data_IF_215459273689
#
_entry.id   IF_215459273689
#
_cell.length_a   1.000
_cell.length_b   1.000
_cell.length_c   1.000
_cell.angle_alpha   90.00
_cell.angle_beta   90.00
_cell.angle_gamma   90.00
#
_symmetry.space_group_name_H-M   'P 1'
#
loop_
_entity.id
_entity.type
_entity.pdbx_description
1 polymer ?
#
# COMPACT_ATOMS: atom_id res chain seq x y z
N UNK A 1 26.65 -12.55 0.89
CA UNK A 1 27.51 -12.72 2.31
C UNK A 1 26.53 -11.71 3.21
N UNK A 2 25.71 -12.43 3.91
CA UNK A 2 24.09 -12.51 4.32
C UNK A 2 24.38 -11.91 6.12
N UNK A 3 25.46 -11.46 6.31
CA UNK A 3 25.73 -10.69 7.95
C UNK A 3 25.04 -9.47 7.50
N UNK A 4 24.21 -9.55 8.69
CA UNK A 4 23.68 -8.50 9.39
C UNK A 4 22.60 -7.93 8.73
N UNK A 5 21.58 -9.00 8.08
CA UNK A 5 20.41 -9.00 7.64
C UNK A 5 19.34 -9.24 8.68
N UNK A 6 18.29 -8.95 8.68
CA UNK A 6 17.09 -9.28 9.61
C UNK A 6 16.63 -10.61 9.67
N UNK A 7 16.28 -10.77 10.87
CA UNK A 7 15.57 -11.98 10.99
C UNK A 7 14.23 -12.24 9.87
N UNK A 8 14.24 -13.55 9.79
CA UNK A 8 13.23 -13.82 8.67
C UNK A 8 11.77 -13.82 9.25
N UNK A 9 10.30 -13.17 8.99
CA UNK A 9 9.88 -13.30 9.16
C UNK A 9 8.67 -14.71 9.09
N UNK A 10 7.91 -14.26 10.20
CA UNK A 10 7.44 -15.84 10.88
C UNK A 10 6.12 -16.44 10.20
N UNK A 11 5.80 -15.22 9.07
CA UNK A 11 4.41 -15.53 8.64
C UNK A 11 4.78 -15.05 7.38
N UNK A 12 3.88 -15.34 6.15
CA UNK A 12 3.81 -14.88 4.69
C UNK A 12 3.36 -13.21 4.83
N UNK A 13 4.74 -12.48 4.55
CA UNK A 13 4.54 -11.17 4.27
C UNK A 13 3.28 -10.79 3.01
N UNK A 14 2.91 -9.67 3.17
CA UNK A 14 1.87 -9.12 2.22
C UNK A 14 1.89 -6.98 1.88
N UNK A 15 2.48 -7.00 3.06
CA UNK A 15 2.25 -4.95 2.96
C UNK A 15 3.13 -4.43 4.17
N UNK A 16 4.18 -3.86 3.55
CA UNK A 16 4.66 -3.27 4.55
C UNK A 16 4.46 -1.72 4.55
N UNK A 17 5.10 -1.08 5.84
CA UNK A 17 4.82 0.46 5.59
C UNK A 17 6.12 1.03 7.14
N UNK A 18 6.52 1.97 6.34
CA UNK A 18 7.74 3.10 7.67
C UNK A 18 6.05 3.31 8.36
N UNK A 19 7.12 3.42 9.55
CA UNK A 19 6.23 4.31 11.00
C UNK A 19 7.18 4.92 11.73
N UNK A 20 7.07 5.53 12.74
CA UNK A 20 8.26 6.37 13.47
C UNK A 20 8.96 5.68 14.15
N UNK A 21 8.72 4.40 14.55
CA UNK A 21 10.13 3.63 15.52
C UNK A 21 10.63 2.09 14.83
N UNK A 22 10.27 2.73 13.47
CA UNK A 22 10.33 1.76 12.43
C UNK A 22 10.04 1.30 11.26
N UNK A 23 9.95 -0.34 11.35
CA UNK A 23 9.23 -1.09 10.02
C UNK A 23 7.82 -2.14 10.39
N UNK A 24 6.10 -1.56 9.98
CA UNK A 24 5.60 -2.14 10.13
C UNK A 24 5.33 -3.44 8.85
N UNK A 25 5.08 -4.75 9.57
CA UNK A 25 4.99 -5.62 8.27
C UNK A 25 3.70 -5.95 8.78
N UNK A 26 2.41 -6.12 7.77
CA UNK A 26 1.51 -7.10 7.62
C UNK A 26 1.64 -8.81 7.20
N UNK A 27 1.05 -9.36 7.20
CA UNK A 27 0.90 -10.82 6.82
C UNK A 27 -0.61 -10.89 6.25
N UNK A 28 -0.24 -12.41 5.23
CA UNK A 28 -1.48 -12.38 4.41
C UNK A 28 -2.77 -12.87 4.98
N UNK A 29 -2.67 -13.48 6.73
CA UNK A 29 -3.92 -13.75 7.11
C UNK A 29 -4.11 -13.16 8.08
N UNK A 30 -3.50 -11.49 8.12
CA UNK A 30 -3.89 -10.34 9.25
C UNK A 30 -3.00 -10.21 10.35
N UNK A 31 -1.59 -10.75 10.58
CA UNK A 31 -0.85 -10.72 11.07
C UNK A 31 0.03 -9.02 11.25
N UNK A 32 0.64 -9.08 12.36
CA UNK A 32 1.35 -7.59 12.24
C UNK A 32 2.36 -7.60 13.22
N UNK A 33 3.08 -7.08 12.63
CA UNK A 33 4.54 -7.47 13.22
C UNK A 33 5.29 -6.04 13.25
N UNK A 34 5.35 -5.49 14.53
CA UNK A 34 6.67 -4.27 14.16
C UNK A 34 7.92 -4.72 14.67
N UNK A 35 8.86 -3.89 13.56
CA UNK A 35 9.92 -4.06 13.72
C UNK A 35 10.85 -2.86 14.33
N UNK A 36 11.68 -2.47 14.48
CA UNK A 36 12.58 -1.42 15.27
C UNK A 36 13.36 -1.10 14.32
N UNK A 37 14.47 0.11 14.38
CA UNK A 37 15.37 0.73 13.78
C UNK A 37 16.56 -0.05 13.13
N UNK A 38 16.66 -1.25 14.06
CA UNK A 38 18.06 -2.20 13.66
C UNK A 38 17.10 -3.69 13.07
N UNK A 39 15.77 -3.12 12.64
CA UNK A 39 14.95 -4.12 11.67
C UNK A 39 14.33 -5.67 12.79
N UNK A 40 14.67 -5.17 14.03
CA UNK A 40 14.47 -6.59 14.58
C UNK A 40 13.21 -6.66 15.81
N UNK A 41 12.15 -7.58 15.77
CA UNK A 41 11.06 -7.60 16.54
C UNK A 41 11.15 -6.82 17.57
N UNK A 42 10.22 -5.41 18.14
CA UNK A 42 9.91 -4.77 19.26
C UNK A 42 9.33 -5.88 19.90
N UNK A 43 8.17 -6.58 19.36
CA UNK A 43 6.73 -7.15 19.70
C UNK A 43 7.20 -8.94 19.31
N UNK A 44 6.86 -9.55 19.79
CA UNK A 44 6.02 -11.09 19.30
C UNK A 44 5.18 -10.13 17.75
N UNK A 45 5.08 -10.82 17.00
CA UNK A 45 3.77 -10.91 15.96
C UNK A 45 2.59 -11.34 16.82
N UNK A 46 1.40 -10.42 16.15
CA UNK A 46 -0.15 -10.80 16.71
C UNK A 46 -1.15 -11.03 15.21
N UNK A 47 -2.10 -11.31 15.64
CA UNK A 47 -3.00 -11.35 14.49
C UNK A 47 -4.56 -10.55 15.46
N UNK A 48 -4.60 -9.47 14.95
CA UNK A 48 -5.81 -8.65 15.64
C UNK A 48 -7.14 -9.25 14.72
N UNK A 49 -6.89 -9.39 13.95
CA UNK A 49 -8.26 -10.16 13.50
C UNK A 49 -7.76 -11.31 12.45
N UNK A 50 -8.48 -11.99 12.56
CA UNK A 50 -7.97 -13.28 11.44
C UNK A 50 -8.26 -12.88 10.10
N UNK A 51 -8.16 -12.12 9.37
CA UNK A 51 -8.77 -11.93 7.86
C UNK A 51 -7.91 -11.17 7.33
N UNK A 52 -7.78 -11.46 5.67
CA UNK A 52 -6.51 -10.37 5.06
C UNK A 52 -6.44 -9.11 5.49
N UNK A 53 -5.76 -8.67 5.66
CA UNK A 53 -5.58 -6.89 5.31
C UNK A 53 -5.73 -6.57 3.67
N UNK A 54 -6.60 -5.57 3.31
CA UNK A 54 -6.97 -5.69 2.21
C UNK A 54 -5.96 -4.19 1.52
N UNK A 55 -6.49 -3.12 2.66
CA UNK A 55 -6.18 -1.75 2.39
C UNK A 55 -5.65 -1.79 3.46
N UNK A 56 -4.13 -0.49 3.75
CA UNK A 56 -3.83 -0.15 4.93
C UNK A 56 -2.92 1.40 4.64
N UNK A 57 -3.12 2.06 5.41
CA UNK A 57 -1.95 3.19 5.41
C UNK A 57 -1.56 3.85 7.15
N UNK A 58 -0.50 4.24 6.50
CA UNK A 58 0.04 4.28 8.71
C UNK A 58 -0.15 6.06 8.45
N UNK A 59 -0.20 6.79 9.24
CA UNK A 59 -0.09 8.02 9.81
C UNK A 59 0.31 8.24 11.31
N UNK A 60 0.79 8.90 11.47
CA UNK A 60 0.95 9.65 13.41
C UNK A 60 1.03 7.94 13.83
N UNK A 61 2.00 7.41 13.74
CA UNK A 61 2.11 5.80 14.59
C UNK A 61 0.84 5.09 14.82
N UNK A 62 -0.28 5.35 13.70
CA UNK A 62 -1.67 4.74 14.12
C UNK A 62 -1.41 3.84 12.23
N UNK A 63 -1.58 2.79 12.42
CA UNK A 63 -2.37 1.71 11.12
C UNK A 63 -3.90 2.70 10.86
N UNK A 64 -4.10 2.38 9.60
CA UNK A 64 -5.49 3.08 9.11
C UNK A 64 -5.44 1.78 8.30
N UNK A 65 -6.98 0.35 8.63
CA UNK A 65 -6.63 -0.31 8.00
C UNK A 65 -8.31 -1.20 7.44
N UNK A 66 -8.37 -1.98 6.72
CA UNK A 66 -9.38 -2.79 5.91
C UNK A 66 -9.51 -3.97 6.63
N UNK A 67 -10.01 -4.83 6.40
CA UNK A 67 -10.22 -6.09 6.84
C UNK A 67 -10.93 -6.68 6.00
N UNK A 68 -10.78 -8.02 5.21
CA UNK A 68 -11.97 -8.60 4.66
C UNK A 68 -11.77 -9.89 4.77
N UNK A 69 -13.01 -10.67 4.93
CA UNK A 69 -12.66 -12.28 4.24
C UNK A 69 -14.04 -12.18 3.37
N UNK A 70 -13.40 -13.11 2.41
CA UNK A 70 -15.13 -13.36 1.26
C UNK A 70 -15.65 -14.67 1.54
N UNK A 71 -15.00 -15.47 2.21
CA UNK A 71 -15.99 -16.61 2.68
C UNK A 71 -16.89 -16.99 3.58
N UNK A 72 -16.65 -15.40 4.49
CA UNK A 72 -17.26 -14.79 5.60
C UNK A 72 -18.39 -14.20 5.52
N UNK A 73 -18.29 -13.45 3.86
CA UNK A 73 -18.86 -12.27 3.68
C UNK A 73 -18.48 -11.15 4.19
N UNK A 74 -17.49 -10.82 5.08
CA UNK A 74 -17.14 -9.92 6.32
C UNK A 74 -15.99 -8.63 6.13
N UNK A 75 -16.15 -8.08 6.42
CA UNK A 75 -15.02 -6.69 6.12
C UNK A 75 -15.47 -5.33 7.35
N UNK A 76 -14.24 -5.29 7.61
CA UNK A 76 -14.37 -4.30 8.72
C UNK A 76 -13.20 -3.37 8.47
N UNK A 77 -13.24 -2.37 9.24
CA UNK A 77 -12.05 -0.92 9.22
C UNK A 77 -11.85 -0.10 10.52
N UNK A 78 -10.77 -0.40 10.71
CA UNK A 78 -10.27 -0.03 11.79
C UNK A 78 -9.23 0.93 11.67
N UNK A 79 -8.55 1.17 13.22
CA UNK A 79 -7.25 2.08 13.66
C UNK A 79 -6.70 1.13 14.67
N UNK A 80 -5.64 1.03 14.45
CA UNK A 80 -4.86 0.29 15.46
C UNK A 80 -3.49 1.11 15.80
N UNK A 81 -3.33 1.41 17.05
CA UNK A 81 -2.24 2.29 17.33
C UNK A 81 -0.88 1.24 17.36
N UNK A 82 0.70 1.93 16.86
CA UNK A 82 1.76 1.69 16.85
C UNK A 82 2.68 1.68 17.74
N UNK A 83 2.64 2.52 18.74
CA UNK A 83 3.35 2.73 20.37
C UNK A 83 2.96 1.68 20.82
N UNK A 84 2.56 0.55 21.08
CA UNK A 84 2.14 -0.38 21.75
C UNK A 84 2.43 -1.64 21.37
N UNK A 85 2.24 -2.80 21.46
CA UNK A 85 2.18 -4.54 21.45
C UNK A 85 1.13 -5.07 20.76
N UNK A 86 1.08 -5.00 19.69
CA UNK A 86 -0.24 -5.52 18.89
C UNK A 86 -0.91 -6.10 19.68
N UNK A 87 -2.25 -6.74 19.81
CA UNK A 87 -2.79 -7.85 20.64
C UNK A 87 -3.50 -8.85 18.95
N UNK A 88 -3.60 -10.43 19.73
CA UNK A 88 -4.47 -11.21 19.33
C UNK A 88 -5.81 -11.17 19.42
N UNK A 89 -6.70 -11.38 18.04
CA UNK A 89 -7.65 -11.67 18.09
C UNK A 89 -8.36 -12.26 18.86
N UNK A 90 -10.14 -12.44 18.38
CA UNK A 90 -10.78 -13.74 18.55
C UNK A 90 -10.26 -14.68 17.14
N UNK A 91 -10.62 -15.93 17.25
CA UNK A 91 -10.15 -16.67 16.46
C UNK A 91 -11.25 -16.57 15.23
N UNK A 92 -10.64 -17.31 14.22
CA UNK A 92 -11.46 -17.35 12.89
C UNK A 92 -13.14 -17.61 13.08
N UNK A 93 -12.97 -19.27 13.62
CA UNK A 93 -14.16 -19.76 14.05
C UNK A 93 -15.33 -18.92 15.04
N UNK A 94 -15.03 -18.21 15.51
CA UNK A 94 -15.43 -17.30 16.71
C UNK A 94 -16.15 -16.06 15.89
N UNK A 95 -15.74 -15.76 14.51
CA UNK A 95 -16.29 -15.02 13.85
C UNK A 95 -17.75 -15.15 13.04
N UNK A 96 -18.47 -16.05 13.37
CA UNK A 96 -19.14 -16.60 13.05
C UNK A 96 -20.83 -16.72 13.68
N UNK A 97 -20.06 -16.63 14.85
CA UNK A 97 -21.44 -16.93 16.01
C UNK A 97 -22.15 -15.58 16.49
N UNK A 98 -22.07 -14.32 16.03
CA UNK A 98 -22.60 -13.11 16.46
C UNK A 98 -23.95 -13.07 15.54
N UNK A 99 -25.33 -13.35 16.15
CA UNK A 99 -26.24 -12.93 15.96
C UNK A 99 -26.87 -11.72 15.92
N UNK A 100 -25.91 -10.25 16.24
CA UNK A 100 -26.70 -8.96 15.82
C UNK A 100 -25.20 -8.13 15.58
N UNK A 101 -25.41 -7.19 15.11
CA UNK A 101 -24.48 -6.43 14.67
C UNK A 101 -23.58 -5.77 16.08
N UNK A 102 -24.34 -5.48 17.14
CA UNK A 102 -24.25 -5.34 18.84
C UNK A 102 -22.90 -6.57 19.34
N UNK A 103 -22.99 -7.49 18.87
CA UNK A 103 -22.43 -8.69 19.09
C UNK A 103 -21.16 -8.70 18.46
N UNK A 104 -21.00 -7.93 17.01
CA UNK A 104 -19.93 -8.37 15.93
C UNK A 104 -18.43 -8.11 16.66
N UNK A 105 -17.78 -8.96 16.30
CA UNK A 105 -16.39 -9.19 16.34
C UNK A 105 -15.04 -8.07 15.71
N UNK A 106 -14.61 -7.12 16.69
CA UNK A 106 -13.66 -6.93 15.86
C UNK A 106 -12.14 -6.95 16.30
N UNK A 107 -11.20 -5.83 15.34
CA UNK A 107 -10.08 -5.89 15.84
C UNK A 107 -9.46 -6.18 16.83
N UNK A 108 -9.03 -6.74 17.88
CA UNK A 108 -7.87 -6.57 19.37
C UNK A 108 -6.67 -5.16 18.74
N UNK A 109 -7.44 -4.36 20.22
CA UNK A 109 -6.37 -3.39 20.28
C UNK A 109 -6.27 -2.29 19.48
N UNK A 110 -7.57 -2.41 18.87
CA UNK A 110 -7.93 -0.90 18.09
C UNK A 110 -8.16 -0.03 19.02
N UNK A 111 -8.28 1.61 18.22
CA UNK A 111 -8.49 2.84 18.78
C UNK A 111 -10.23 3.01 18.80
N UNK A 112 -10.47 2.76 17.61
CA UNK A 112 -11.79 2.76 16.84
C UNK A 112 -11.81 1.37 15.72
N UNK A 113 -13.14 0.78 15.23
CA UNK A 113 -13.32 -0.12 14.03
C UNK A 113 -14.92 -0.04 13.46
N UNK A 114 -15.37 -0.09 12.61
CA UNK A 114 -16.65 -0.21 11.86
C UNK A 114 -16.91 -1.24 11.17
N UNK A 115 -17.95 -1.85 11.19
CA UNK A 115 -18.43 -2.80 10.38
C UNK A 115 -18.24 -2.58 8.76
N UNK A 116 -17.98 -3.02 8.03
CA UNK A 116 -18.39 -2.16 6.37
C UNK A 116 -19.08 -3.22 5.53
N UNK A 117 -20.10 -3.01 5.44
CA UNK A 117 -21.62 -4.17 4.37
C UNK A 117 -21.21 -3.91 2.77
N UNK A 118 -20.02 -3.27 2.36
CA UNK A 118 -19.28 -3.88 1.07
C UNK A 118 -17.88 -3.71 0.92
N UNK A 119 -17.39 -4.07 -0.02
CA UNK A 119 -15.92 -4.48 -0.48
C UNK A 119 -15.02 -3.18 -0.62
N UNK A 120 -14.27 -2.37 0.61
CA UNK A 120 -13.01 -1.56 0.34
C UNK A 120 -12.08 -1.97 -0.70
N UNK A 121 -12.12 -0.74 -1.33
CA UNK A 121 -11.26 -0.47 -2.68
C UNK A 121 -10.00 0.13 -2.38
N UNK A 122 -10.28 0.99 -1.59
CA UNK A 122 -8.85 1.21 -1.46
C UNK A 122 -9.31 2.63 0.29
N UNK A 123 -7.78 2.72 0.68
CA UNK A 123 -7.52 3.92 2.00
C UNK A 123 -6.77 4.52 1.25
N UNK A 124 -6.71 5.21 2.51
CA UNK A 124 -5.23 6.80 2.56
C UNK A 124 -5.41 7.41 3.38
N UNK A 125 -4.41 7.65 4.15
CA UNK A 125 -4.50 9.00 5.25
C UNK A 125 -3.72 10.12 4.74
N UNK A 126 -3.73 11.09 5.45
CA UNK A 126 -2.66 12.09 5.29
C UNK A 126 -3.22 13.48 6.31
N UNK A 127 -2.68 13.87 7.19
CA UNK A 127 -2.43 15.21 7.80
C UNK A 127 -4.22 14.59 9.10
N UNK A 128 -4.75 15.24 8.98
CA UNK A 128 -5.68 14.17 9.75
C UNK A 128 -7.21 14.04 8.80
N UNK A 129 -7.20 13.80 7.49
CA UNK A 129 -8.01 12.82 6.96
C UNK A 129 -7.48 11.62 6.44
N UNK A 130 -8.86 11.09 6.19
CA UNK A 130 -8.79 9.53 5.92
C UNK A 130 -10.03 9.70 4.92
N UNK A 131 -9.32 8.90 3.66
CA UNK A 131 -10.31 8.97 2.46
C UNK A 131 -10.36 7.32 2.29
N UNK A 132 -11.82 6.33 1.97
CA UNK A 132 -11.82 5.52 1.53
C UNK A 132 -12.96 5.28 0.09
N UNK A 133 -12.51 4.22 -0.58
CA UNK A 133 -13.63 4.10 -1.40
C UNK A 133 -14.45 2.37 -1.15
N UNK A 134 -15.61 2.33 -1.49
CA UNK A 134 -16.37 1.51 -0.99
C UNK A 134 -16.88 0.91 -2.58
N UNK A 135 -16.82 -0.35 -2.93
CA UNK A 135 -17.44 -0.90 -4.29
C UNK A 135 -19.34 -0.98 -4.12
N UNK A 136 -19.85 0.17 -5.27
CA UNK A 136 -21.01 0.09 -5.18
C UNK A 136 -21.54 0.60 -4.28
N UNK A 137 -20.87 1.50 -3.41
CA UNK A 137 -21.40 2.47 -2.37
C UNK A 137 -21.04 3.86 -2.34
N UNK A 138 -19.50 3.88 -2.46
CA UNK A 138 -19.30 5.24 -2.51
C UNK A 138 -17.35 5.60 -2.09
N UNK A 139 -17.45 7.05 -2.15
CA UNK A 139 -16.27 7.19 -1.67
C UNK A 139 -16.40 8.00 0.15
N UNK A 140 -15.87 8.04 1.01
CA UNK A 140 -15.76 8.40 2.58
C UNK A 140 -14.61 9.29 2.59
N UNK A 141 -14.66 10.31 3.51
CA UNK A 141 -13.83 11.34 4.25
C UNK A 141 -14.18 11.45 5.46
N UNK A 142 -13.32 10.70 6.23
CA UNK A 142 -13.51 11.09 7.65
C UNK A 142 -12.11 11.57 8.31
N UNK A 143 -12.22 11.66 9.77
CA UNK A 143 -11.04 12.16 10.50
C UNK A 143 -10.28 11.06 11.02
N UNK A 144 -9.22 11.39 11.81
CA UNK A 144 -8.66 10.80 12.09
C UNK A 144 -8.91 9.77 13.19
N UNK A 145 -9.67 10.09 14.12
CA UNK A 145 -11.04 9.43 15.43
C UNK A 145 -12.37 8.62 14.58
N UNK A 146 -12.34 8.67 13.27
CA UNK A 146 -13.90 7.84 12.35
C UNK A 146 -14.60 9.20 12.37
N UNK A 147 -15.03 9.89 12.53
CA UNK A 147 -15.92 11.03 12.23
C UNK A 147 -15.85 11.21 10.58
N UNK A 148 -17.59 11.47 10.44
CA UNK A 148 -17.33 11.72 8.91
C UNK A 148 -17.74 13.11 8.62
N UNK A 149 -16.59 13.83 7.69
CA UNK A 149 -16.41 14.55 7.18
C UNK A 149 -16.82 14.80 6.25
N UNK A 150 -17.46 13.96 5.01
CA UNK A 150 -18.33 14.26 3.68
C UNK A 150 -18.18 12.31 3.43
N UNK A 151 -19.32 12.41 2.62
CA UNK A 151 -19.86 11.38 1.71
C UNK A 151 -20.20 11.46 0.13
N UNK A 152 -19.68 11.18 -0.71
CA UNK A 152 -19.86 10.91 -2.29
C UNK A 152 -20.23 9.81 -2.53
N UNK A 153 -21.47 9.50 -3.57
CA UNK A 153 -21.46 8.86 -4.31
C UNK A 153 -20.27 7.63 -4.98
N UNK A 154 -20.47 6.45 -6.11
CA UNK A 154 -19.78 6.24 -6.54
C UNK A 154 -18.80 6.86 -7.76
N UNK A 155 -17.42 6.76 -7.73
CA UNK A 155 -16.89 7.27 -8.95
C UNK A 155 -17.46 6.98 -9.92
N UNK A 156 -17.83 7.77 -11.31
CA UNK A 156 -18.46 7.80 -12.56
C UNK A 156 -17.55 7.90 -13.11
N UNK A 157 -16.93 7.39 -14.43
CA UNK A 157 -15.69 7.19 -15.58
C UNK A 157 -16.34 7.64 -16.66
N UNK A 158 -16.02 8.75 -17.63
CA UNK A 158 -16.37 8.66 -18.49
C UNK A 158 -15.82 7.93 -19.89
N UNK A 159 -15.86 6.47 -19.36
CA UNK A 159 -15.47 5.82 -21.04
C UNK A 159 -16.36 5.97 -22.18
N UNK A 160 -15.48 6.08 -23.12
CA UNK A 160 -16.17 5.73 -24.43
C UNK A 160 -17.28 4.33 -24.43
N UNK A 161 -16.24 3.01 -24.09
CA UNK A 161 -17.12 1.90 -24.41
C UNK A 161 -16.79 1.04 -22.46
N UNK A 162 -17.79 0.47 -22.12
CA UNK A 162 -17.90 0.01 -20.79
C UNK A 162 -17.33 -1.63 -21.47
N UNK A 163 -15.90 -1.80 -20.59
CA UNK A 163 -15.03 -3.07 -20.43
C UNK A 163 -15.64 -3.53 -19.20
N UNK A 164 -15.01 -4.79 -19.35
CA UNK A 164 -15.34 -5.51 -17.40
C UNK A 164 -14.51 -4.71 -16.88
N UNK A 165 -14.45 -4.26 -15.58
CA UNK A 165 -13.61 -3.99 -14.59
C UNK A 165 -13.28 -2.90 -14.73
N UNK A 166 -13.40 -1.88 -15.89
CA UNK A 166 -12.25 -0.60 -16.38
C UNK A 166 -12.77 0.45 -15.22
N UNK A 167 -13.74 0.25 -14.88
CA UNK A 167 -14.32 1.24 -13.38
C UNK A 167 -13.86 0.66 -12.09
N UNK A 168 -13.39 -0.30 -11.65
CA UNK A 168 -12.53 -0.37 -10.68
C UNK A 168 -11.78 0.29 -9.93
N UNK A 169 -12.23 0.94 -8.93
CA UNK A 169 -10.86 1.45 -8.04
C UNK A 169 -9.51 0.92 -7.60
N UNK A 170 -8.47 0.98 -8.04
CA UNK A 170 -7.08 0.64 -8.17
C UNK A 170 -5.96 1.32 -7.19
N UNK A 171 -6.02 2.62 -6.89
CA UNK A 171 -5.53 3.48 -5.98
C UNK A 171 -5.99 4.55 -5.47
N UNK A 172 -5.71 5.12 -4.53
CA UNK A 172 -5.93 6.37 -3.96
C UNK A 172 -4.80 7.23 -3.21
N UNK A 173 -4.43 8.26 -3.53
CA UNK A 173 -3.71 9.48 -2.90
C UNK A 173 -3.78 10.31 -2.77
N UNK A 174 -3.57 10.52 -1.35
CA UNK A 174 -3.68 11.51 -0.55
C UNK A 174 -2.87 13.18 -1.28
N UNK A 175 -3.10 13.79 -1.27
CA UNK A 175 -2.18 15.04 -1.70
C UNK A 175 -2.70 16.43 -1.24
N UNK A 176 -2.23 16.90 -0.08
CA UNK A 176 -2.59 18.40 0.83
C UNK A 176 -4.42 18.20 0.24
N UNK A 177 -5.33 19.40 -0.07
CA UNK A 177 -6.32 19.44 -0.13
C UNK A 177 -6.92 19.13 -1.12
N UNK A 178 -6.20 18.11 -2.22
CA UNK A 178 -6.58 17.10 -3.04
C UNK A 178 -6.40 15.68 -2.65
N UNK A 179 -7.35 14.88 -3.33
CA UNK A 179 -7.14 13.31 -3.55
C UNK A 179 -7.18 12.94 -5.14
N UNK A 180 -6.34 11.89 -5.68
CA UNK A 180 -6.57 10.93 -6.78
C UNK A 180 -7.18 10.04 -6.45
N UNK A 181 -8.13 9.19 -7.07
CA UNK A 181 -8.43 7.89 -7.66
C UNK A 181 -8.26 7.50 -8.84
N UNK A 182 -7.35 5.93 -9.08
CA UNK A 182 -6.92 5.70 -10.35
C UNK A 182 -8.11 4.40 -10.80
N UNK A 183 -8.59 4.11 -11.74
CA UNK A 183 -9.37 3.09 -12.31
C UNK A 183 -8.79 2.22 -12.42
N UNK A 184 -9.04 1.03 -13.08
CA UNK A 184 -8.20 -0.54 -13.54
C UNK A 184 -8.25 0.09 -15.30
N UNK A 185 -8.86 0.90 -16.09
CA UNK A 185 -9.22 1.46 -16.92
C UNK A 185 -8.38 2.61 -17.23
N UNK A 186 -7.47 3.05 -16.80
CA UNK A 186 -6.43 4.05 -16.42
C UNK A 186 -6.82 5.69 -16.77
N UNK A 187 -8.38 5.82 -15.98
CA UNK A 187 -8.69 7.10 -15.49
C UNK A 187 -8.32 7.61 -13.85
N UNK A 188 -7.89 9.04 -14.32
CA UNK A 188 -7.70 9.44 -12.57
C UNK A 188 -8.87 10.47 -12.28
N UNK A 189 -9.43 10.42 -11.27
CA UNK A 189 -10.30 11.82 -10.58
C UNK A 189 -9.67 11.88 -9.65
N UNK A 190 -9.05 13.91 -10.17
CA UNK A 190 -8.66 14.24 -8.93
C UNK A 190 -9.86 15.01 -8.44
N UNK A 191 -9.65 15.41 -6.41
CA UNK A 191 -10.99 15.65 -6.26
C UNK A 191 -10.49 16.31 -4.69
N UNK A 192 -11.09 17.03 -4.35
CA UNK A 192 -11.27 17.94 -2.88
C UNK A 192 -11.13 16.56 -1.77
N UNK A 193 -10.24 16.63 -1.19
CA UNK A 193 -9.90 16.40 0.30
C UNK A 193 -10.68 16.58 1.58
N UNK A 194 -11.37 18.31 0.87
CA UNK A 194 -12.52 18.72 2.37
C UNK A 194 -13.47 18.78 2.36
N UNK A 195 -14.15 18.31 1.09
CA UNK A 195 -15.53 17.94 0.40
C UNK A 195 -15.33 16.58 -0.54
N UNK A 196 -14.95 16.09 -0.99
CA UNK A 196 -14.75 15.08 -1.72
C UNK A 196 -15.60 15.13 -3.17
N UNK A 197 -15.74 16.64 -3.81
CA UNK A 197 -15.67 16.81 -5.33
C UNK A 197 -15.03 16.85 -6.21
N UNK A 198 -15.68 15.82 -6.84
CA UNK A 198 -14.55 15.90 -8.66
C UNK A 198 -14.01 17.52 -8.86
N UNK A 199 -12.77 17.45 -8.94
CA UNK A 199 -12.06 18.90 -9.48
C UNK A 199 -11.77 18.22 -11.32
N UNK A 200 -11.66 17.03 -11.32
CA UNK A 200 -11.27 16.97 -12.92
C UNK A 200 -10.60 15.60 -13.18
N UNK A 201 -11.10 15.05 -13.94
CA UNK A 201 -10.74 13.71 -14.61
C UNK A 201 -10.27 13.70 -16.04
N UNK A 202 -8.92 13.00 -15.76
CA UNK A 202 -8.13 12.71 -17.27
C UNK A 202 -7.71 11.25 -17.13
N UNK A 203 -6.70 10.76 -18.25
CA UNK A 203 -6.63 9.61 -18.75
C UNK A 203 -4.94 9.86 -18.26
N UNK A 204 -4.66 8.28 -17.48
CA UNK A 204 -3.32 8.29 -17.24
C UNK A 204 -2.32 8.07 -18.13
N UNK A 205 -1.03 8.64 -18.17
CA UNK A 205 -0.20 8.33 -19.06
C UNK A 205 0.59 7.22 -18.95
N UNK A 206 0.20 6.23 -19.18
CA UNK A 206 0.88 4.88 -18.54
C UNK A 206 0.11 3.82 -20.13
N UNK A 207 0.57 2.25 -19.68
CA UNK A 207 0.21 1.41 -20.46
C UNK A 207 -1.77 1.22 -21.22
N UNK A 208 -1.59 0.93 -21.94
CA UNK A 208 -2.88 0.46 -22.75
C UNK A 208 -3.61 -0.19 -22.08
N UNK A 209 -3.07 -1.32 -21.69
CA UNK A 209 -3.26 -2.71 -21.03
C UNK A 209 -4.27 -2.03 -19.65
N UNK A 210 -5.23 -2.88 -18.92
CA UNK A 210 -5.72 -3.03 -17.98
C UNK A 210 -4.69 -2.31 -16.55
N UNK A 211 -4.99 -1.55 -15.91
CA UNK A 211 -3.91 -1.22 -15.04
C UNK A 211 -3.99 -1.82 -13.64
N UNK A 212 -3.21 -2.26 -12.82
CA UNK A 212 -2.84 -3.23 -11.56
C UNK A 212 -2.84 -2.22 -10.38
N UNK A 213 -1.75 -1.56 -10.31
CA UNK A 213 -0.66 -0.24 -9.89
C UNK A 213 -0.74 0.93 -9.78
N UNK A 214 -0.90 1.72 -9.37
CA UNK A 214 -0.33 3.26 -9.22
C UNK A 214 0.33 3.52 -7.97
N UNK A 215 1.78 3.73 -8.07
CA UNK A 215 2.40 4.30 -7.45
C UNK A 215 2.83 5.64 -7.00
N UNK A 216 2.59 6.52 -5.92
CA UNK A 216 3.08 8.28 -5.97
C UNK A 216 4.17 8.19 -4.69
N UNK A 217 5.11 9.09 -5.44
CA UNK A 217 6.26 9.95 -4.17
C UNK A 217 6.32 11.13 -4.77
N UNK A 218 6.30 11.92 -4.32
CA UNK A 218 6.21 13.73 -4.75
C UNK A 218 5.49 13.76 -5.77
N UNK A 219 6.08 14.29 -6.95
CA UNK A 219 5.59 14.49 -8.25
C UNK A 219 6.31 13.49 -9.11
N UNK A 220 6.47 12.05 -8.53
CA UNK A 220 6.67 10.79 -9.81
C UNK A 220 5.71 9.58 -9.31
N UNK A 221 4.79 9.22 -10.58
CA UNK A 221 3.81 8.39 -10.91
C UNK A 221 4.38 7.36 -11.34
N UNK A 222 4.58 5.83 -10.48
CA UNK A 222 4.76 4.91 -11.35
C UNK A 222 3.42 3.89 -11.75
N UNK A 223 2.86 4.28 -13.13
CA UNK A 223 1.71 3.20 -13.69
C UNK A 223 1.79 2.10 -13.88
N UNK A 224 1.37 0.95 -13.67
CA UNK A 224 1.13 -0.61 -13.90
C UNK A 224 0.44 -1.21 -14.43
N UNK A 225 0.50 -1.97 -15.61
CA UNK A 225 -0.93 -2.70 -15.90
C UNK A 225 -0.25 -4.33 -15.59
N UNK A 226 -1.63 -5.07 -15.65
CA UNK A 226 -1.96 -6.15 -15.46
C UNK A 226 -0.67 -7.62 -16.26
N UNK A 227 0.23 -6.56 -17.44
CA UNK A 227 0.37 -7.43 -18.20
C UNK A 227 2.08 -6.90 -18.07
N UNK A 228 2.80 -6.04 -16.72
CA UNK A 228 4.27 -5.99 -16.28
C UNK A 228 4.32 -4.85 -16.98
N UNK A 229 3.32 -4.43 -17.88
CA UNK A 229 3.87 -2.88 -18.32
C UNK A 229 4.09 -1.71 -17.34
N UNK A 230 5.30 -1.06 -17.17
CA UNK A 230 4.94 -0.08 -16.20
C UNK A 230 5.35 1.28 -16.97
N UNK A 231 5.33 2.58 -16.71
CA UNK A 231 5.44 3.71 -17.16
C UNK A 231 5.69 4.65 -15.83
N UNK A 232 6.76 5.20 -15.84
CA UNK A 232 6.55 6.40 -15.10
C UNK A 232 7.08 7.69 -15.46
N UNK A 233 6.30 8.55 -14.85
CA UNK A 233 5.80 9.81 -15.15
C UNK A 233 6.41 11.18 -14.18
N UNK A 234 7.06 11.86 -14.46
CA UNK A 234 7.31 12.81 -13.63
C UNK A 234 6.35 14.52 -14.41
N UNK A 235 6.21 14.98 -12.98
CA UNK A 235 4.82 16.39 -13.58
C UNK A 235 4.78 16.12 -14.76
N UNK A 236 3.63 15.09 -14.93
CA UNK A 236 2.53 14.91 -16.31
C UNK A 236 3.29 14.57 -17.61
N UNK A 237 5.18 14.26 -17.12
CA UNK A 237 5.61 13.99 -18.46
C UNK A 237 6.00 12.01 -18.03
N UNK A 238 5.77 11.89 -19.72
CA UNK A 238 6.38 10.54 -19.62
C UNK A 238 8.15 10.06 -19.68
N UNK A 239 8.86 9.74 -18.47
CA UNK A 239 10.17 9.66 -18.64
C UNK A 239 10.50 8.47 -19.00
N UNK A 240 10.29 7.28 -18.78
CA UNK A 240 10.34 5.74 -19.12
C UNK A 240 9.14 5.07 -19.50
N UNK A 241 8.84 3.63 -20.14
CA UNK A 241 8.17 2.71 -20.36
C UNK A 241 9.59 1.46 -20.11
N UNK A 242 8.68 0.71 -19.35
CA UNK A 242 9.51 -0.90 -19.45
C UNK A 242 8.64 -2.02 -19.05
N UNK A 243 9.11 -2.97 -19.30
CA UNK A 243 7.56 -4.29 -19.12
C UNK A 243 8.82 -5.57 -18.37
N UNK A 244 8.19 -6.16 -17.24
CA UNK A 244 8.47 -7.09 -16.14
C UNK A 244 7.66 -7.88 -17.26
N UNK A 245 8.47 -9.30 -16.21
CA UNK A 245 8.34 -10.80 -16.49
C UNK A 245 6.77 -11.24 -15.79
N UNK A 246 5.92 -10.48 -15.07
CA UNK A 246 5.06 -10.41 -14.96
C UNK A 246 4.22 -9.09 -14.02
N UNK A 247 3.29 -9.44 -13.40
CA UNK A 247 2.87 -8.22 -12.72
C UNK A 247 3.86 -7.48 -11.57
N UNK A 248 3.33 -6.22 -10.98
CA UNK A 248 4.37 -5.03 -10.02
C UNK A 248 3.84 -5.46 -9.55
N UNK A 249 4.57 -6.07 -8.38
CA UNK A 249 4.16 -6.36 -6.83
C UNK A 249 4.61 -4.92 -5.55
N UNK A 250 5.52 -4.72 -5.78
CA UNK A 250 5.74 -3.27 -4.98
C UNK A 250 6.48 -2.23 -5.99
N UNK A 251 6.57 -0.87 -5.59
CA UNK A 251 7.46 -0.14 -5.81
C UNK A 251 7.77 0.78 -4.69
N UNK A 252 8.88 1.49 -4.82
CA UNK A 252 9.55 2.36 -3.58
C UNK A 252 10.36 3.40 -4.42
N UNK A 253 10.28 4.58 -4.04
CA UNK A 253 11.11 5.81 -4.03
C UNK A 253 12.30 5.66 -3.64
N UNK A 254 13.33 5.62 -4.08
CA UNK A 254 14.83 5.37 -3.40
C UNK A 254 15.36 6.96 -3.65
N UNK A 255 15.34 7.91 -2.95
CA UNK A 255 15.72 9.29 -2.28
C UNK A 255 17.38 9.55 -3.02
N UNK A 256 18.07 8.22 -2.80
CA UNK A 256 19.59 8.39 -2.82
C UNK A 256 20.08 8.21 -4.70
N UNK A 257 19.31 7.22 -5.00
CA UNK A 257 19.61 7.30 -6.28
C UNK A 257 18.42 7.81 -7.08
N UNK A 258 17.14 8.80 -6.82
CA UNK A 258 16.52 8.99 -7.53
C UNK A 258 15.66 8.68 -8.36
N UNK A 259 15.40 7.34 -7.92
CA UNK A 259 14.34 6.22 -8.73
C UNK A 259 13.54 5.37 -8.27
N UNK A 260 12.84 5.01 -8.98
CA UNK A 260 11.83 3.67 -8.48
C UNK A 260 12.89 2.12 -8.57
N UNK A 261 12.42 1.96 -7.12
CA UNK A 261 12.32 -0.05 -6.69
C UNK A 261 11.65 -0.31 -6.96
N UNK A 262 11.51 -1.22 -7.85
CA UNK A 262 10.25 -2.14 -8.52
C UNK A 262 10.59 -3.14 -8.33
N UNK A 263 9.79 -4.25 -7.44
CA UNK A 263 9.66 -5.52 -7.22
C UNK A 263 8.42 -6.02 -8.09
N UNK A 264 8.93 -7.10 -8.86
CA UNK A 264 8.22 -7.84 -9.97
C UNK A 264 8.36 -9.38 -9.61
N UNK A 265 7.46 -10.07 -10.64
CA UNK A 265 7.37 -11.71 -10.70
C UNK A 265 9.47 -12.32 -10.65
N UNK A 266 9.72 -12.94 -9.42
CA UNK A 266 10.87 -12.96 -9.49
C UNK A 266 12.13 -12.01 -10.01
N UNK A 267 12.22 -11.09 -9.75
CA UNK A 267 13.05 -9.59 -10.53
C UNK A 267 12.90 -8.47 -9.88
N UNK A 268 14.12 -7.90 -9.02
CA UNK A 268 14.06 -6.18 -8.82
C UNK A 268 14.23 -6.07 -10.11
N UNK A 269 13.49 -4.39 -10.13
CA UNK A 269 14.13 -3.46 -11.32
C UNK A 269 14.79 -1.70 -10.30
N UNK A 270 15.92 -1.63 -10.95
CA UNK A 270 15.88 -0.13 -10.65
C UNK A 270 15.75 0.72 -11.93
N UNK A 271 15.42 1.53 -11.79
CA UNK A 271 14.77 2.53 -12.50
C UNK A 271 15.60 4.04 -12.53
N UNK A 272 16.17 4.64 -13.13
CA UNK A 272 16.90 5.86 -12.53
C UNK A 272 16.38 7.05 -14.30
N UNK A 273 17.04 8.45 -13.85
CA UNK A 273 16.96 9.51 -14.95
C UNK A 273 17.60 8.97 -15.82
N UNK A 274 19.13 7.92 -15.36
CA UNK A 274 20.19 7.92 -16.35
C UNK A 274 20.05 6.10 -16.50
N UNK A 275 20.02 4.88 -15.65
CA UNK A 275 20.19 3.69 -15.52
C UNK A 275 18.78 3.02 -15.66
N UNK A 276 18.86 1.90 -15.98
CA UNK A 276 17.41 0.46 -16.06
C UNK A 276 18.53 -0.51 -15.65
N UNK A 277 18.48 -0.90 -14.59
CA UNK A 277 18.95 -2.21 -14.03
C UNK A 277 17.88 -3.12 -13.62
N UNK A 278 18.51 -4.44 -13.88
CA UNK A 278 17.15 -5.96 -13.52
C UNK A 278 17.89 -6.75 -12.96
N UNK A 279 17.62 -7.43 -11.69
CA UNK A 279 18.52 -8.94 -11.21
C UNK A 279 17.12 -10.04 -11.18
N UNK A 280 17.92 -11.12 -11.55
CA UNK A 280 16.60 -11.74 -10.86
C UNK A 280 16.93 -12.55 -10.04
N UNK A 281 15.55 -12.93 -9.41
CA UNK A 281 15.50 -13.79 -8.04
C UNK A 281 15.36 -15.23 -7.99
N UNK A 282 15.67 -15.54 -7.39
CA UNK A 282 14.31 -17.19 -6.92
C UNK A 282 13.13 -17.09 -6.48
N UNK A 283 13.32 -16.52 -5.45
CA UNK A 283 11.85 -16.11 -4.77
C UNK A 283 11.09 -14.62 -5.19
N UNK A 284 10.04 -14.68 -5.16
CA UNK A 284 8.75 -13.87 -5.12
C UNK A 284 9.63 -11.95 -4.07
N UNK A 285 9.93 -10.91 -4.45
CA UNK A 285 10.30 -9.64 -4.13
C UNK A 285 9.13 -9.58 -3.40
N UNK A 286 8.29 -8.46 -2.24
CA UNK A 286 6.97 -8.37 -2.04
C UNK A 286 7.77 -7.03 -1.35
N UNK A 287 8.38 -6.41 -0.91
CA UNK A 287 8.77 -5.63 -0.73
C UNK A 287 10.42 -4.86 -1.15
N UNK A 288 10.67 -3.82 -0.90
CA UNK A 288 12.17 -3.04 -1.35
C UNK A 288 12.16 -1.79 -0.17
N UNK A 289 13.25 -1.90 0.48
CA UNK A 289 13.07 -0.78 1.48
C UNK A 289 14.81 0.11 1.29
N UNK A 290 14.37 0.97 0.70
CA UNK A 290 16.13 1.34 0.57
C UNK A 290 16.55 1.71 1.63
N UNK A 291 17.78 1.64 1.74
CA UNK A 291 18.72 1.51 2.76
C UNK A 291 20.23 2.82 2.50
N UNK A 292 20.79 3.21 3.34
CA UNK A 292 21.92 3.21 3.03
C UNK A 292 22.78 3.15 2.30
N UNK A 293 22.72 3.38 1.00
CA UNK A 293 24.15 2.73 -0.25
C UNK A 293 22.98 1.61 -0.89
N UNK A 294 21.62 1.20 -0.58
CA UNK A 294 21.44 0.18 -1.17
C UNK A 294 20.06 0.26 -0.71
N UNK A 295 19.82 -1.27 -0.92
CA UNK A 295 18.45 -1.38 -0.47
C UNK A 295 18.11 -2.95 0.25
N UNK A 296 17.25 -3.26 1.27
CA UNK A 296 16.78 -4.62 2.02
C UNK A 296 15.56 -5.11 1.04
N UNK A 297 15.72 -6.03 0.25
CA UNK A 297 14.67 -7.19 -0.18
C UNK A 297 14.11 -7.83 0.59
N UNK A 298 12.55 -7.80 0.97
CA UNK A 298 11.61 -8.73 1.71
C UNK A 298 11.15 -9.39 0.74
N UNK A 299 11.04 -11.24 0.66
CA UNK A 299 10.67 -11.83 -0.11
C UNK A 299 9.45 -12.49 0.36
N UNK A 300 8.72 -13.07 -0.28
CA UNK A 300 7.25 -13.74 -0.22
C UNK A 300 7.46 -14.88 1.41
N UNK A 301 8.68 -15.35 1.16
CA UNK A 301 8.60 -16.42 2.50
C UNK A 301 9.14 -16.09 3.75
N UNK A 302 9.09 -14.94 3.83
CA UNK A 302 9.85 -14.39 5.09
C UNK A 302 10.99 -13.46 4.90
N UNK A 303 11.92 -14.56 4.10
CA UNK A 303 13.30 -14.06 3.95
C UNK A 303 13.86 -12.80 3.45
N UNK A 304 14.65 -11.85 3.92
CA UNK A 304 15.51 -11.03 3.51
C UNK A 304 16.84 -11.46 2.49
N UNK A 305 17.16 -10.18 1.80
CA UNK A 305 18.46 -10.14 1.23
C UNK A 305 18.97 -8.44 0.88
N UNK A 306 20.43 -7.98 0.62
CA UNK A 306 20.43 -7.21 -0.27
C UNK A 306 20.36 -7.30 -1.45
N UNK A 307 19.30 -6.13 -2.09
CA UNK A 307 19.61 -5.64 -3.47
C UNK A 307 21.38 -5.51 -3.52
N UNK A 308 21.14 -6.01 -4.90
CA UNK A 308 22.84 -5.59 -5.68
C UNK A 308 22.81 -4.39 -6.26
N UNK A 309 21.96 -3.64 -6.06
CA UNK A 309 22.10 -2.14 -6.99
C UNK A 309 22.35 -1.20 -5.47
N UNK A 310 23.71 -1.14 -5.69
CA UNK A 310 24.02 0.54 -4.76
C UNK A 310 23.92 2.04 -5.28
N UNK A 311 23.89 2.58 -3.95
CA UNK A 311 23.70 4.08 -4.12
C UNK A 311 25.33 4.50 -3.99
N UNK A 312 25.92 5.56 -4.77
CA UNK A 312 26.95 6.16 -4.44
C UNK A 312 26.60 7.26 -3.69
N UNK A 313 26.57 6.74 -1.74
CA UNK A 313 26.87 8.03 -0.88
C UNK A 313 28.01 9.08 -1.14
N UNK A 314 26.95 10.10 -1.44
CA UNK A 314 28.27 11.49 -1.61
C UNK A 314 29.09 11.20 -0.10
N UNK A 315 30.69 10.79 -0.02
CA UNK A 315 31.68 11.47 1.03
C UNK A 315 31.04 13.00 1.56
N UNK A 316 30.75 12.64 2.86
CA UNK A 316 30.13 13.88 3.48
C UNK A 316 31.73 13.80 4.39
N UNK A 317 32.97 14.80 3.89
CA UNK A 317 34.00 15.11 4.38
C UNK A 317 33.50 15.44 5.55
N UNK A 318 33.24 14.85 6.95
CA UNK A 318 33.45 15.56 7.96
C UNK A 318 34.24 16.80 8.15
N UNK A 319 34.32 17.95 7.67
CA UNK A 319 34.90 18.95 7.63
C UNK A 319 34.17 20.20 7.44
N UNK A 320 33.12 21.18 8.19
CA UNK A 320 33.43 22.63 8.38
C UNK A 320 32.05 22.47 9.38
#
# INVERSE_FOLDING_TARGET
MDEGLPPAIPFLPSRVHSYDGGILILGMDGEVLLLGDELKPRYPYATPFPMKISNSSVLNNRLYCTWIDGELMMARMGCIPLDSAPKDGPPRAELRTTGTVAEAKHPAGNIWSHILNSEPLALGAKGDTLVFALWRKGIYGLTSEADELWRMAEPTWNYPKKRPRDSETIALHLDGDTFTITSRGGRIQRRSSTTGSLLEEFIAIGPEAPLEHHFKHGLHELICSTGGELTWVHEGTLLRTLKLNGPVQFASWDPILEGWRVAGWREELLITATRNERHQWEEIPVHIEPVKGGALILFNDGTWKNSPFEGQVPNVTEED
#
